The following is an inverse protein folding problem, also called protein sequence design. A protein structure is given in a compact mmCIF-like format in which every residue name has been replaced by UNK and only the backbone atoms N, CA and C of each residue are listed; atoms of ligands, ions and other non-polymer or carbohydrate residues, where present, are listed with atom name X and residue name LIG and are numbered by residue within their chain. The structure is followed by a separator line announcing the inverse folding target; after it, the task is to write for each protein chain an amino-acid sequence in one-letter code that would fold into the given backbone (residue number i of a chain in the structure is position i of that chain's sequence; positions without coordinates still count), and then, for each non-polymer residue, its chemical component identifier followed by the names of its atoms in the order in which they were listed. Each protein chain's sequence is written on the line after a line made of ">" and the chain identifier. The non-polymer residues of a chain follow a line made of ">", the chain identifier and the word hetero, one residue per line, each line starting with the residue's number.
data_IF_308261319012
#
_entry.id   IF_308261319012
#
_cell.length_a   1.000
_cell.length_b   1.000
_cell.length_c   1.000
_cell.angle_alpha   90.00
_cell.angle_beta   90.00
_cell.angle_gamma   90.00
#
_symmetry.space_group_name_H-M   'P 1'
#
loop_
_entity.id
_entity.type
_entity.pdbx_description
1 polymer ?
#
# COMPACT_ATOMS: atom_id res chain seq x y z
N UNK A 1 5.93 9.19 3.05
CA UNK A 1 5.79 8.17 3.96
C UNK A 1 7.52 7.41 3.79
N UNK A 2 7.71 7.26 2.60
CA UNK A 2 8.87 6.05 3.11
C UNK A 2 8.79 4.76 2.32
N UNK A 3 9.24 3.43 2.46
CA UNK A 3 8.71 2.09 1.87
C UNK A 3 7.34 2.18 2.51
N UNK A 4 6.09 1.65 0.87
CA UNK A 4 5.12 1.53 1.90
C UNK A 4 4.53 -0.31 1.11
N UNK A 5 4.25 -1.25 2.27
CA UNK A 5 3.58 -2.29 2.09
C UNK A 5 2.56 -2.39 1.65
N UNK A 6 1.96 -2.97 1.01
CA UNK A 6 0.38 -3.11 0.55
C UNK A 6 0.19 -4.43 0.63
N UNK A 7 -0.92 -5.16 0.59
CA UNK A 7 -2.03 -6.19 0.75
C UNK A 7 -2.97 -5.60 -0.61
N UNK A 8 -3.55 -6.08 -1.52
CA UNK A 8 -4.72 -5.37 -2.22
C UNK A 8 -5.51 -6.45 -1.92
N UNK A 9 -6.83 -6.52 -2.38
CA UNK A 9 -7.86 -7.18 -2.24
C UNK A 9 -8.08 -8.36 -3.19
N UNK A 10 -8.80 -9.54 -2.92
CA UNK A 10 -9.52 -10.32 -3.51
C UNK A 10 -10.32 -9.32 -4.85
N UNK A 11 -11.25 -8.81 -4.46
CA UNK A 11 -12.07 -7.77 -5.11
C UNK A 11 -11.85 -6.86 -6.10
N UNK A 12 -12.47 -7.15 -7.05
CA UNK A 12 -11.77 -6.18 -8.42
C UNK A 12 -9.81 -5.81 -8.22
N UNK A 13 -9.16 -7.01 -8.36
CA UNK A 13 -8.24 -7.73 -8.46
C UNK A 13 -7.20 -6.95 -8.87
N UNK A 14 -7.40 -6.33 -10.27
CA UNK A 14 -6.31 -5.48 -10.76
C UNK A 14 -6.65 -3.60 -10.39
N UNK A 15 -8.04 -3.52 -10.22
CA UNK A 15 -8.32 -2.24 -9.87
C UNK A 15 -8.15 -1.85 -8.59
N UNK A 16 -8.37 -2.39 -7.62
CA UNK A 16 -7.80 -2.74 -6.35
C UNK A 16 -6.03 -2.43 -5.91
N UNK A 17 -5.55 -3.57 -6.27
CA UNK A 17 -3.96 -3.51 -6.74
C UNK A 17 -3.70 -1.83 -7.26
N UNK A 18 -4.44 -0.74 -8.64
CA UNK A 18 -4.00 0.10 -9.06
C UNK A 18 -4.08 0.96 -8.10
N UNK A 19 -5.71 1.21 -7.64
CA UNK A 19 -6.15 2.14 -6.61
C UNK A 19 -5.11 2.48 -5.36
N UNK A 20 -4.82 1.31 -5.08
CA UNK A 20 -3.35 1.81 -3.69
C UNK A 20 -1.95 2.19 -4.20
N UNK A 21 -2.19 1.05 -5.80
CA UNK A 21 -0.43 1.95 -6.16
C UNK A 21 -0.19 3.22 -6.49
N UNK A 22 -1.37 4.06 -7.57
CA UNK A 22 -1.24 5.02 -7.94
C UNK A 22 -1.05 5.97 -6.80
N UNK A 23 -1.71 6.11 -5.85
CA UNK A 23 -1.48 7.48 -5.25
C UNK A 23 -0.41 7.20 -4.31
N UNK A 24 0.27 6.26 -3.83
CA UNK A 24 1.27 5.89 -2.99
C UNK A 24 2.79 6.32 -4.00
N UNK A 25 3.00 5.89 -5.89
CA UNK A 25 3.67 7.01 -6.29
C UNK A 25 3.53 7.87 -6.78
N UNK A 26 1.97 8.30 -7.05
CA UNK A 26 2.26 9.73 -6.83
C UNK A 26 2.72 10.99 -5.91
N UNK A 27 2.65 10.14 -4.60
CA UNK A 27 3.46 11.31 -3.19
C UNK A 27 4.97 10.82 -3.61
N UNK A 28 5.21 9.79 -3.86
CA UNK A 28 6.91 9.77 -4.04
C UNK A 28 7.42 8.19 -3.38
N UNK A 29 6.34 7.88 -2.79
CA UNK A 29 6.75 6.52 -2.43
C UNK A 29 7.27 5.30 -3.25
N UNK A 30 7.88 4.49 -2.17
CA UNK A 30 7.93 3.08 -2.91
C UNK A 30 7.44 1.94 -2.42
N UNK A 31 6.81 1.26 -3.32
CA UNK A 31 5.75 0.11 -2.77
C UNK A 31 6.37 -1.27 -2.91
N UNK A 32 5.72 -2.04 -2.23
CA UNK A 32 5.73 -3.98 -1.83
C UNK A 32 4.69 -4.21 -1.89
N UNK A 33 4.15 -4.34 -2.84
CA UNK A 33 2.78 -4.86 -3.41
C UNK A 33 2.35 -6.68 -3.01
N UNK A 34 1.41 -6.95 -2.35
CA UNK A 34 0.77 -8.16 -2.48
C UNK A 34 -0.29 -8.18 -3.06
N UNK A 35 -0.72 -8.85 -4.52
CA UNK A 35 -1.61 -8.70 -5.07
C UNK A 35 -2.84 -9.96 -4.54
N UNK A 36 -3.56 -9.35 -5.54
CA UNK A 36 -5.26 -11.17 -5.00
C UNK A 36 -4.27 -12.13 -4.90
N UNK A 37 -4.38 -12.60 -4.01
CA UNK A 37 -3.99 -14.20 -4.11
C UNK A 37 -5.05 -15.20 -4.59
N UNK A 38 -6.39 -15.02 -5.34
CA UNK A 38 -7.03 -15.48 -5.77
C UNK A 38 -6.57 -15.58 -7.09
N UNK A 39 -6.84 -14.15 -7.75
CA UNK A 39 -6.66 -13.67 -9.02
C UNK A 39 -4.72 -13.06 -9.34
N UNK A 40 -3.71 -13.49 -8.65
CA UNK A 40 -2.80 -13.12 -9.13
C UNK A 40 -1.95 -13.13 -10.54
N UNK A 41 -2.64 -13.74 -11.39
CA UNK A 41 -2.17 -12.79 -12.92
C UNK A 41 -2.37 -11.72 -13.39
N UNK A 42 -3.39 -11.06 -12.93
CA UNK A 42 -3.52 -10.10 -13.37
C UNK A 42 -2.86 -9.35 -13.06
N UNK A 43 -2.04 -9.03 -11.63
CA UNK A 43 -1.14 -8.38 -10.92
C UNK A 43 0.51 -8.92 -11.96
N UNK A 44 0.81 -10.04 -12.89
CA UNK A 44 1.69 -10.58 -13.47
C UNK A 44 1.25 -9.93 -14.93
N UNK A 45 0.79 -10.10 -15.11
CA UNK A 45 0.17 -8.59 -16.73
C UNK A 45 0.78 -7.40 -16.35
N UNK A 46 0.39 -6.83 -15.53
CA UNK A 46 0.69 -5.43 -14.64
C UNK A 46 2.34 -5.15 -15.04
N UNK A 47 3.29 -6.23 -14.64
CA UNK A 47 4.74 -6.18 -14.95
C UNK A 47 5.16 -5.23 -16.53
N UNK A 48 4.37 -5.82 -17.48
CA UNK A 48 4.58 -5.61 -18.06
C UNK A 48 4.69 -4.16 -18.93
N UNK A 49 3.47 -3.88 -18.11
CA UNK A 49 2.99 -1.90 -18.53
C UNK A 49 3.75 -1.65 -17.52
N UNK A 50 4.23 -1.82 -16.42
CA UNK A 50 5.40 -0.97 -15.47
C UNK A 50 6.42 -0.83 -15.85
N UNK A 51 7.42 -2.13 -16.88
CA UNK A 51 7.83 -2.25 -17.40
C UNK A 51 8.57 -1.50 -18.78
N UNK A 52 7.37 -1.27 -19.42
CA UNK A 52 7.38 -0.67 -20.73
C UNK A 52 6.72 0.90 -20.54
N UNK A 53 6.74 1.71 -19.38
CA UNK A 53 6.17 2.65 -18.53
C UNK A 53 7.79 3.63 -18.23
N UNK A 54 8.81 3.34 -18.46
CA UNK A 54 9.84 3.90 -17.44
C UNK A 54 9.79 3.88 -15.97
N UNK A 55 9.10 3.15 -15.63
CA UNK A 55 9.31 3.31 -13.40
C UNK A 55 10.29 2.50 -13.40
N UNK A 56 11.15 3.77 -12.25
CA UNK A 56 12.21 3.45 -11.62
C UNK A 56 12.52 2.11 -11.01
N UNK A 57 13.66 1.15 -11.09
CA UNK A 57 13.55 0.03 -10.36
C UNK A 57 13.30 -0.40 -8.83
N UNK A 58 12.44 -0.46 -8.88
CA UNK A 58 12.70 -0.67 -6.94
C UNK A 58 11.14 0.31 -6.55
N UNK A 59 10.80 1.30 -7.67
CA UNK A 59 9.46 2.16 -6.95
C UNK A 59 8.30 1.40 -6.82
N UNK A 60 7.72 -0.45 -7.49
CA UNK A 60 7.26 -1.45 -7.79
C UNK A 60 7.66 -2.36 -7.46
N UNK A 61 7.63 -2.83 -6.43
CA UNK A 61 8.30 -4.32 -6.22
C UNK A 61 6.49 -5.22 -6.17
N UNK A 62 6.24 -6.16 -7.00
CA UNK A 62 5.12 -7.20 -7.06
C UNK A 62 5.55 -8.91 -6.03
N UNK A 63 4.75 -8.91 -5.39
CA UNK A 63 5.19 -10.45 -4.71
C UNK A 63 3.78 -11.29 -4.47
N UNK A 64 4.13 -12.39 -5.18
CA UNK A 64 2.84 -12.90 -5.45
C UNK A 64 3.23 -14.19 -4.28
N UNK A 65 1.86 -14.74 -3.29
CA UNK A 65 2.56 -15.84 -2.60
C UNK A 65 0.59 -15.44 -1.09
N UNK A 66 1.21 -16.14 -0.25
CA UNK A 66 -0.15 -16.66 0.53
C UNK A 66 -0.07 -14.65 1.32
N UNK A 67 -1.03 -13.80 1.26
CA UNK A 67 -1.33 -13.05 1.86
C UNK A 67 -1.26 -13.03 3.41
N UNK A 68 -1.72 -13.84 4.38
CA UNK A 68 -1.47 -13.98 5.58
C UNK A 68 0.30 -14.21 6.14
N UNK A 69 1.14 -14.74 5.28
CA UNK A 69 2.29 -15.24 5.60
C UNK A 69 3.59 -13.87 5.01
N UNK A 70 3.03 -13.12 3.44
CA UNK A 70 3.67 -11.96 3.42
C UNK A 70 2.91 -10.74 4.42
N UNK A 71 1.39 -10.68 4.70
CA UNK A 71 1.43 -9.52 5.53
C UNK A 71 2.21 -9.45 6.76
N UNK A 72 2.38 -10.54 7.39
CA UNK A 72 3.18 -10.65 8.42
C UNK A 72 4.54 -10.69 8.52
N UNK A 73 5.52 -10.96 7.29
CA UNK A 73 6.30 -10.18 7.31
C UNK A 73 6.47 -8.54 7.38
N UNK A 74 5.80 -8.08 6.48
CA UNK A 74 5.03 -6.54 5.91
C UNK A 74 5.29 -6.04 7.40
N UNK A 75 4.35 -6.38 8.46
CA UNK A 75 3.96 -6.13 9.61
C UNK A 75 5.21 -5.96 10.49
N UNK A 76 6.02 -6.96 10.41
CA UNK A 76 7.52 -7.14 11.25
C UNK A 76 9.00 -6.59 10.85
N UNK A 77 8.76 -6.17 9.04
CA UNK A 77 9.86 -5.52 8.78
C UNK A 77 10.09 -4.38 9.22
N UNK A 78 11.31 -3.93 9.22
CA UNK A 78 12.12 -2.70 10.35
C UNK A 78 12.19 -1.33 9.18
N UNK A 79 12.15 -1.79 8.03
CA UNK A 79 12.12 -1.27 6.97
C UNK A 79 10.81 -0.58 6.01
N UNK A 80 9.98 -1.07 6.65
CA UNK A 80 8.82 -0.94 6.25
C UNK A 80 8.42 0.45 6.80
N UNK A 81 7.64 1.48 6.07
CA UNK A 81 7.30 3.15 6.79
C UNK A 81 6.10 2.89 6.99
N UNK A 82 5.09 2.41 6.16
CA UNK A 82 3.91 2.26 6.01
C UNK A 82 3.17 0.80 5.74
N UNK A 83 1.70 0.46 5.95
CA UNK A 83 1.57 -0.93 6.27
C UNK A 83 -0.10 -0.89 5.51
N UNK A 84 -0.56 -0.92 4.19
CA UNK A 84 -1.73 -0.64 3.82
C UNK A 84 -2.43 -2.04 3.74
N UNK A 85 -3.28 -3.00 4.12
CA UNK A 85 -4.40 -3.76 4.29
C UNK A 85 -5.83 -3.85 4.19
N UNK A 86 -6.16 -4.43 2.60
CA UNK A 86 -7.44 -4.53 2.60
C UNK A 86 -7.93 -6.26 2.36
N UNK A 87 -7.73 -6.82 3.38
CA UNK A 87 -7.74 -8.19 3.80
C UNK A 87 -8.73 -8.38 5.02
N UNK A 88 -9.07 -9.49 5.34
CA UNK A 88 -9.74 -10.89 6.38
C UNK A 88 -9.08 -9.85 7.53
N UNK A 89 -10.40 -9.40 8.27
CA UNK A 89 -10.01 -8.78 10.11
C UNK A 89 -9.06 -9.76 10.50
N UNK A 90 -8.83 -10.88 10.89
CA UNK A 90 -7.46 -11.56 11.63
C UNK A 90 -6.65 -11.51 10.84
N UNK A 91 -6.30 -11.35 9.52
CA UNK A 91 -4.86 -10.85 9.01
C UNK A 91 -4.56 -9.36 9.27
N UNK A 92 -5.98 -8.46 9.36
CA UNK A 92 -5.06 -7.56 9.55
C UNK A 92 -5.31 -6.83 11.04
N UNK A 93 -5.87 -7.62 12.13
CA UNK A 93 -5.37 -7.96 13.64
C UNK A 93 -3.85 -8.19 13.97
N UNK A 94 -3.55 -9.25 13.22
CA UNK A 94 -2.17 -9.83 13.17
C UNK A 94 -1.25 -8.97 12.44
N UNK A 95 -1.39 -8.52 11.53
CA UNK A 95 -0.25 -7.53 11.13
C UNK A 95 -0.27 -6.11 11.69
N UNK A 96 -1.25 -5.85 12.11
CA UNK A 96 -1.20 -4.55 13.15
C UNK A 96 -0.76 -4.75 14.68
N UNK A 97 -0.96 -5.87 15.21
CA UNK A 97 -0.11 -6.46 16.53
C UNK A 97 1.73 -6.35 15.95
N UNK A 98 1.82 -7.30 14.63
CA UNK A 98 3.03 -7.22 14.14
C UNK A 98 3.74 -5.91 14.36
N UNK A 99 3.17 -4.98 13.54
CA UNK A 99 3.72 -3.50 13.09
C UNK A 99 4.19 -2.71 14.56
N UNK A 100 4.18 -3.35 15.78
CA UNK A 100 4.29 -2.32 16.87
C UNK A 100 5.76 -2.42 17.53
N UNK A 101 6.90 -3.40 16.76
CA UNK A 101 7.98 -3.20 16.32
C UNK A 101 8.86 -2.00 16.13
N UNK A 102 8.21 -1.40 14.77
CA UNK A 102 8.71 -0.23 14.95
C UNK A 102 7.66 1.23 14.83
N UNK A 103 6.49 0.47 15.11
CA UNK A 103 4.96 1.78 15.23
C UNK A 103 4.94 2.19 13.94
N UNK A 104 5.15 1.52 12.63
CA UNK A 104 4.93 1.52 11.25
C UNK A 104 3.71 2.08 11.16
N UNK A 105 3.12 3.12 10.36
CA UNK A 105 1.78 3.84 10.14
C UNK A 105 0.67 2.29 9.36
N UNK A 106 -0.42 2.00 10.12
CA UNK A 106 -0.89 1.07 9.45
C UNK A 106 -2.60 1.70 9.37
N UNK A 107 -2.98 1.34 7.92
CA UNK A 107 -4.38 1.57 7.76
C UNK A 107 -4.75 0.05 7.15
N UNK A 108 -5.73 -0.64 7.52
CA UNK A 108 -6.83 -1.84 7.27
C UNK A 108 -8.09 -1.57 7.21
N UNK A 109 -8.42 -2.55 6.83
CA UNK A 109 -10.04 -2.48 6.38
C UNK A 109 -10.59 -3.34 7.37
N UNK A 110 -10.17 -4.41 7.99
CA UNK A 110 -10.55 -5.23 9.03
C UNK A 110 -11.46 -6.15 8.16
N UNK A 111 -11.49 -6.94 7.01
CA UNK A 111 -12.81 -7.36 6.47
C UNK A 111 -13.81 -6.51 5.61
N UNK A 112 -14.09 -5.37 5.40
CA UNK A 112 -14.37 -4.89 4.68
C UNK A 112 -13.69 -4.50 3.76
N UNK A 113 -15.02 -4.11 2.57
CA UNK A 113 -14.71 -3.59 1.34
C UNK A 113 -14.66 -2.40 1.13
N UNK A 114 -12.95 -1.91 0.78
CA UNK A 114 -12.45 -1.01 0.75
C UNK A 114 -13.59 -0.07 -1.06
N UNK A 115 -13.86 1.53 -0.72
CA UNK A 115 -14.85 1.64 -1.53
C UNK A 115 -13.88 2.71 -2.71
N UNK A 116 -13.32 2.33 -3.95
CA UNK A 116 -12.35 2.99 -4.76
C UNK A 116 -13.25 4.20 -5.66
N UNK A 117 -14.55 4.02 -5.48
CA UNK A 117 -15.32 4.37 -6.68
C UNK A 117 -16.46 5.45 -6.36
N UNK A 118 -16.54 5.75 -4.52
CA UNK A 118 -17.22 6.75 -4.44
C UNK A 118 -17.48 8.04 -4.78
N UNK A 119 -17.09 8.54 -6.03
CA UNK A 119 -17.08 9.71 -6.54
C UNK A 119 -15.80 10.34 -6.37
N UNK A 120 -16.05 11.84 -7.05
CA UNK A 120 -14.60 13.01 -7.09
C UNK A 120 -14.16 12.34 -6.34
N UNK A 121 -12.57 12.61 -6.22
CA UNK A 121 -11.75 12.73 -4.82
C UNK A 121 -11.81 10.83 -4.09
N UNK A 122 -12.16 10.19 -4.59
CA UNK A 122 -12.55 8.63 -3.87
C UNK A 122 -11.21 8.44 -3.12
N UNK A 123 -10.10 8.33 -4.02
CA UNK A 123 -8.77 8.45 -3.66
C UNK A 123 -7.61 9.28 -2.79
N UNK A 124 -8.69 10.15 -2.00
CA UNK A 124 -7.92 11.19 -1.47
C UNK A 124 -8.13 11.08 -0.32
N UNK A 125 -8.61 10.00 0.81
CA UNK A 125 -7.60 9.64 1.59
C UNK A 125 -6.23 8.77 1.72
N UNK A 126 -6.37 8.05 1.13
CA UNK A 126 -5.03 7.66 0.46
C UNK A 126 -3.86 8.17 0.08
N UNK A 127 -4.46 9.67 -0.80
CA UNK A 127 -2.82 10.81 -0.73
C UNK A 127 -2.92 11.09 0.37
N UNK A 128 -3.57 11.50 1.02
CA UNK A 128 -3.20 11.59 2.68
C UNK A 128 -2.45 10.89 3.43
N UNK A 129 -2.95 9.72 3.58
CA UNK A 129 -1.89 7.93 4.25
C UNK A 129 -0.71 8.21 3.27
N UNK A 130 -0.21 8.54 2.06
CA UNK A 130 0.65 8.68 1.27
C UNK A 130 2.09 9.76 1.91
N UNK A 131 1.89 10.55 2.60
CA UNK A 131 2.67 11.76 2.78
C UNK A 131 2.70 11.84 4.61
N UNK A 132 3.85 12.32 4.66
CA UNK A 132 3.89 13.21 6.09
C UNK A 132 4.03 14.65 6.01
N UNK A 133 3.65 14.92 7.21
CA UNK A 133 3.67 16.64 7.02
C UNK A 133 4.58 16.89 8.03
N UNK A 134 5.85 17.75 7.36
CA UNK A 134 7.08 18.12 7.61
C UNK A 134 6.82 19.59 8.16
N UNK A 135 6.95 19.73 9.15
CA UNK A 135 6.23 21.54 9.18
C UNK A 135 8.12 22.23 9.62
N UNK A 136 8.58 23.03 8.83
CA UNK A 136 9.65 23.78 8.51
C UNK A 136 9.06 25.34 9.12
N UNK A 137 9.62 25.71 10.51
CA UNK A 137 9.39 26.84 10.78
C UNK A 137 10.92 27.70 10.38
N UNK A 138 10.75 28.71 9.41
CA UNK A 138 11.80 29.89 8.85
C UNK A 138 11.23 31.05 9.38
N UNK A 139 12.55 31.62 9.72
CA UNK A 139 12.13 32.85 10.20
C UNK A 139 12.09 33.81 9.33
N UNK A 140 11.00 34.84 9.73
CA UNK A 140 10.16 36.14 8.85
C UNK A 140 9.87 37.48 9.33
N UNK A 141 10.64 38.09 8.96
CA UNK A 141 10.44 39.44 8.83
C UNK A 141 9.35 40.11 9.02
N UNK A 142 8.68 40.42 10.53
CA UNK A 142 7.57 41.10 10.28
C UNK A 142 7.69 42.95 9.76
#
# INVERSE_FOLDING_TARGET
>A
VGVIGIVAPDAEPLFGLVAMLAPALAMGNTVVAVPSQRFPLLATDLYQVIETSDVPAGAVNIVTGKRAELAKVLGRHDDVDGLWLVAEADICKAAEADSIGNLKRVWATHGLAADWQAGDGALSPMLRRSVEVKNVWVPYGD
#
